data_IF_135092774112
#
_entry.id   IF_135092774112
#
_cell.length_a   1.000
_cell.length_b   1.000
_cell.length_c   1.000
_cell.angle_alpha   90.00
_cell.angle_beta   90.00
_cell.angle_gamma   90.00
#
_symmetry.space_group_name_H-M   'P 1'
#
loop_
_entity.id
_entity.type
_entity.pdbx_description
1 polymer ?
#
# COMPACT_ATOMS: atom_id res chain seq x y z
N UNK A 1 -11.88 -9.71 -3.91
CA UNK A 1 -12.05 -8.28 -3.85
C UNK A 1 -10.60 -7.83 -4.49
N UNK A 2 -9.83 -8.64 -4.83
CA UNK A 2 -8.02 -8.54 -5.42
C UNK A 2 -8.26 -8.56 -6.64
N UNK A 3 -8.56 -10.00 -7.27
CA UNK A 3 -8.82 -10.12 -9.01
C UNK A 3 -9.47 -8.69 -9.03
N UNK A 4 -10.31 -8.32 -9.16
CA UNK A 4 -10.96 -6.92 -9.74
C UNK A 4 -10.04 -5.92 -9.62
N UNK A 5 -9.56 -5.74 -8.78
CA UNK A 5 -8.25 -4.39 -8.39
C UNK A 5 -7.69 -4.87 -9.14
N UNK A 6 -6.77 -6.08 -9.51
CA UNK A 6 -6.00 -6.18 -10.29
C UNK A 6 -5.82 -6.22 -11.33
N UNK A 7 -7.52 -6.63 -11.89
CA UNK A 7 -8.01 -6.16 -13.23
C UNK A 7 -7.74 -4.85 -13.69
N UNK A 8 -8.18 -4.00 -12.86
CA UNK A 8 -8.23 -2.86 -13.34
C UNK A 8 -7.15 -2.03 -13.18
N UNK A 9 -6.15 -2.51 -12.31
CA UNK A 9 -5.11 -1.80 -12.20
C UNK A 9 -4.04 -1.89 -13.83
N UNK A 10 -3.95 -3.50 -13.82
CA UNK A 10 -3.80 -3.95 -15.22
C UNK A 10 -3.85 -3.06 -16.70
N UNK A 11 -5.67 -2.90 -16.78
CA UNK A 11 -5.77 -1.80 -17.37
C UNK A 11 -5.55 -0.79 -17.74
N UNK A 12 -4.47 -0.22 -16.85
CA UNK A 12 -3.80 1.15 -16.72
C UNK A 12 -4.47 1.91 -17.08
N UNK A 13 -5.93 2.19 -17.57
CA UNK A 13 -7.13 3.37 -17.62
C UNK A 13 -7.16 4.47 -16.86
N UNK A 14 -7.11 3.64 -15.13
CA UNK A 14 -7.16 5.22 -13.89
C UNK A 14 -6.54 4.70 -12.94
N UNK A 15 -6.27 5.77 -12.29
CA UNK A 15 -5.52 5.50 -10.94
C UNK A 15 -6.09 5.25 -9.83
N UNK A 16 -5.94 3.91 -9.10
CA UNK A 16 -6.46 3.64 -7.59
C UNK A 16 -5.66 3.98 -6.80
N UNK A 17 -7.08 4.47 -5.77
CA UNK A 17 -6.18 4.76 -4.51
C UNK A 17 -7.10 3.81 -3.41
N UNK A 18 -5.97 3.00 -2.96
CA UNK A 18 -6.23 1.94 -1.78
C UNK A 18 -6.47 2.42 -0.22
N UNK A 19 -7.32 2.16 0.77
CA UNK A 19 -7.12 2.37 2.12
C UNK A 19 -7.46 1.28 2.84
N UNK A 20 -6.58 0.65 3.25
CA UNK A 20 -6.70 -0.40 4.09
C UNK A 20 -5.64 -0.51 5.56
N UNK A 21 -6.43 -1.10 6.50
CA UNK A 21 -5.89 -1.61 7.60
C UNK A 21 -4.72 -2.40 7.97
N UNK A 22 -4.63 -3.63 6.58
CA UNK A 22 -3.25 -4.49 7.08
C UNK A 22 -2.71 -4.21 6.08
N UNK A 23 -1.06 -3.72 5.72
CA UNK A 23 -0.20 -3.72 5.38
C UNK A 23 0.02 -4.63 3.93
N UNK A 24 0.01 -6.05 4.84
CA UNK A 24 0.14 -7.55 3.83
C UNK A 24 -0.93 -7.36 2.78
N UNK A 25 -1.60 -6.84 2.97
CA UNK A 25 -2.71 -6.65 1.41
C UNK A 25 -2.73 -5.34 0.41
N UNK A 26 -2.47 -4.27 0.83
CA UNK A 26 -1.94 -2.92 0.15
C UNK A 26 -0.77 -3.20 -0.60
N UNK A 27 0.49 -3.73 0.59
CA UNK A 27 1.78 -4.36 -0.26
C UNK A 27 1.82 -5.04 -1.31
N UNK A 28 0.36 -6.26 -1.57
CA UNK A 28 0.48 -7.17 -3.05
C UNK A 28 0.11 -6.53 -4.01
N UNK A 29 -0.72 -5.99 -4.02
CA UNK A 29 -1.88 -4.82 -4.91
C UNK A 29 -1.10 -3.19 -5.39
N UNK A 30 -0.49 -2.89 -4.51
CA UNK A 30 -0.07 -1.41 -4.75
C UNK A 30 1.24 -1.46 -4.96
N UNK A 31 1.63 -0.61 -6.58
CA UNK A 31 2.68 -0.23 -6.84
C UNK A 31 3.55 0.97 -6.17
N UNK A 32 2.85 1.62 -5.00
CA UNK A 32 3.39 2.84 -4.49
C UNK A 32 2.47 2.71 -3.34
N UNK A 33 2.89 2.90 -1.89
CA UNK A 33 2.54 2.46 -0.79
C UNK A 33 2.80 3.63 0.12
N UNK A 34 1.71 4.32 0.54
CA UNK A 34 2.04 5.42 1.81
C UNK A 34 1.23 5.13 3.17
N UNK A 35 2.30 5.12 4.10
CA UNK A 35 1.85 4.77 5.53
C UNK A 35 1.46 5.61 6.42
N UNK A 36 0.67 6.14 7.29
CA UNK A 36 0.36 7.25 7.64
C UNK A 36 -0.02 6.45 9.17
N UNK A 37 0.60 7.36 10.24
CA UNK A 37 0.32 7.51 11.87
C UNK A 37 -0.01 8.77 12.70
N UNK A 38 -1.29 8.70 12.66
CA UNK A 38 -1.75 10.19 13.33
C UNK A 38 -2.15 11.50 12.93
N UNK A 39 -1.94 11.47 11.65
CA UNK A 39 -2.40 12.14 10.04
C UNK A 39 -0.52 12.96 9.08
N UNK A 40 0.31 11.93 10.46
CA UNK A 40 1.34 12.14 9.88
C UNK A 40 1.96 10.73 8.79
N UNK A 41 2.43 10.98 7.38
CA UNK A 41 3.11 10.30 6.72
C UNK A 41 4.36 9.93 7.37
N UNK A 42 4.60 8.75 7.47
CA UNK A 42 5.62 7.81 8.12
C UNK A 42 6.48 7.58 7.19
N UNK A 43 6.16 6.88 6.40
CA UNK A 43 6.63 6.20 5.14
C UNK A 43 5.93 6.42 4.05
N UNK A 44 6.80 6.48 3.01
CA UNK A 44 6.09 6.52 1.44
C UNK A 44 7.27 6.29 0.75
N UNK A 45 6.72 5.67 -0.40
CA UNK A 45 7.85 5.41 -1.80
C UNK A 45 6.96 3.81 -2.55
N UNK A 46 7.78 3.99 -3.79
CA UNK A 46 7.22 2.79 -4.36
C UNK A 46 7.88 1.51 -3.54
N UNK A 47 6.74 0.38 -3.98
CA UNK A 47 7.07 -0.92 -3.08
C UNK A 47 7.93 -1.48 -3.32
N UNK A 48 9.33 -1.58 -4.30
CA UNK A 48 10.21 -1.99 -4.18
C UNK A 48 11.41 -1.23 -3.60
N UNK A 49 11.20 -0.02 -2.60
CA UNK A 49 12.21 0.94 -2.17
C UNK A 49 11.73 0.81 -0.63
N UNK A 50 10.69 0.39 -0.76
CA UNK A 50 9.77 0.09 0.91
C UNK A 50 10.25 -0.99 1.97
N UNK A 51 11.44 -0.99 2.90
CA UNK A 51 11.47 -1.93 3.70
C UNK A 51 10.38 -2.56 4.64
N UNK A 52 9.50 -3.54 3.70
CA UNK A 52 8.19 -4.17 4.77
C UNK A 52 7.98 -4.82 6.15
N UNK A 53 9.88 -5.08 6.55
CA UNK A 53 9.80 -4.83 7.78
C UNK A 53 9.74 -3.78 8.96
N UNK A 54 10.65 -2.94 8.64
CA UNK A 54 10.48 -1.28 9.34
C UNK A 54 9.18 -0.96 9.09
N UNK A 55 8.61 -1.09 8.21
CA UNK A 55 7.27 -0.24 7.85
C UNK A 55 5.94 -1.47 9.23
N UNK A 56 6.37 -2.64 9.22
CA UNK A 56 5.49 -3.75 10.21
C UNK A 56 6.08 -3.13 11.55
N UNK A 57 7.01 -2.33 11.83
CA UNK A 57 7.27 -1.83 13.26
C UNK A 57 6.68 -1.09 13.56
N UNK A 58 6.07 0.35 12.49
CA UNK A 58 5.51 1.29 12.82
C UNK A 58 3.66 0.65 13.15
N UNK A 59 3.53 -0.50 12.48
CA UNK A 59 1.97 -0.99 12.95
C UNK A 59 1.99 -1.69 14.26
N UNK A 60 2.80 -1.84 14.51
CA UNK A 60 2.83 -2.89 16.24
C UNK A 60 2.39 -2.07 17.24
N UNK A 61 0.91 -1.81 17.42
CA UNK A 61 0.11 -1.47 18.71
C UNK A 61 -0.42 -2.43 19.46
#
# INVERSE_FOLDING_TARGET
MKDAVSYLREKGEMAILLVEQYFDFAHELADAITVMDRGEVIVAGDKNELDADDVRRHLTV
#
